data_IF_454200026238
#
_entry.id   IF_454200026238
#
_cell.length_a   1.000
_cell.length_b   1.000
_cell.length_c   1.000
_cell.angle_alpha   90.00
_cell.angle_beta   90.00
_cell.angle_gamma   90.00
#
_symmetry.space_group_name_H-M   'P 1'
#
loop_
_entity.id
_entity.type
_entity.pdbx_description
1 polymer ?
#
# COMPACT_ATOMS: atom_id res chain seq x y z
N UNK A 1 -5.80 25.77 10.12
CA UNK A 1 -5.97 26.06 8.66
C UNK A 1 -7.07 26.67 8.64
N UNK A 2 -6.97 27.74 7.39
CA UNK A 2 -8.15 28.54 7.20
C UNK A 2 -9.06 27.24 5.94
N UNK A 3 -10.39 27.21 6.22
CA UNK A 3 -11.07 26.04 5.27
C UNK A 3 -10.61 25.01 4.17
N UNK A 4 -10.47 24.05 4.18
CA UNK A 4 -9.61 23.14 3.33
C UNK A 4 -10.16 23.09 2.01
N UNK A 5 -9.47 23.00 1.24
CA UNK A 5 -9.47 23.63 -0.58
C UNK A 5 -9.58 21.72 -1.38
N UNK A 6 -8.64 20.98 -0.32
CA UNK A 6 -8.17 19.82 -1.67
C UNK A 6 -8.64 18.61 -0.28
N UNK A 7 -9.02 17.57 -0.50
CA UNK A 7 -9.60 16.57 0.28
C UNK A 7 -8.33 16.05 1.38
N UNK A 8 -7.29 16.05 0.48
CA UNK A 8 -6.59 15.86 1.53
C UNK A 8 -5.64 16.48 2.68
N UNK A 9 -6.16 18.06 2.40
CA UNK A 9 -5.98 18.76 3.41
C UNK A 9 -7.30 18.52 4.69
N UNK A 10 -8.10 17.90 4.44
CA UNK A 10 -8.96 17.58 5.70
C UNK A 10 -8.53 16.78 7.09
N UNK A 11 -7.36 16.16 6.25
CA UNK A 11 -6.55 15.66 7.51
C UNK A 11 -6.06 16.36 8.37
N UNK A 12 -5.17 17.24 8.24
CA UNK A 12 -4.76 18.89 9.39
C UNK A 12 -5.84 19.39 9.53
N UNK A 13 -7.12 19.80 8.54
CA UNK A 13 -8.30 20.52 9.33
C UNK A 13 -8.57 19.17 10.74
N UNK A 14 -8.80 18.38 10.26
CA UNK A 14 -9.22 17.54 11.43
C UNK A 14 -8.43 17.01 12.58
N UNK A 15 -7.32 17.19 12.39
CA UNK A 15 -6.17 17.02 13.42
C UNK A 15 -6.74 18.55 14.21
N UNK A 16 -6.62 19.78 13.46
CA UNK A 16 -6.25 20.61 14.28
C UNK A 16 -8.42 20.63 14.90
N UNK A 17 -9.01 20.33 14.55
CA UNK A 17 -10.38 20.10 15.55
C UNK A 17 -10.76 19.18 16.73
N UNK A 18 -9.55 18.78 16.99
CA UNK A 18 -8.91 17.97 18.36
C UNK A 18 -8.95 15.84 17.59
N UNK A 19 -8.67 15.66 16.56
CA UNK A 19 -7.78 14.29 16.24
C UNK A 19 -9.40 13.50 16.76
N UNK A 20 -10.36 13.02 15.39
CA UNK A 20 -11.40 12.41 15.72
C UNK A 20 -10.88 10.20 16.46
N UNK A 21 -11.28 9.62 17.13
CA UNK A 21 -10.82 8.70 17.40
C UNK A 21 -10.95 7.81 16.57
N UNK A 22 -11.83 7.65 15.52
CA UNK A 22 -12.75 6.55 14.45
C UNK A 22 -13.18 7.14 13.56
N UNK A 23 -12.15 8.06 12.65
CA UNK A 23 -12.25 8.57 11.35
C UNK A 23 -12.92 7.89 10.61
N UNK A 24 -11.73 6.38 10.46
CA UNK A 24 -12.00 5.20 9.78
C UNK A 24 -12.61 4.11 10.63
N UNK A 25 -13.17 3.03 10.17
CA UNK A 25 -13.30 1.80 11.14
C UNK A 25 -13.74 0.37 9.85
N UNK A 26 -13.23 -0.24 10.21
CA UNK A 26 -13.82 -1.83 9.57
C UNK A 26 -13.77 -2.58 10.70
N UNK A 27 -14.20 -3.65 10.19
CA UNK A 27 -14.21 -5.22 10.61
C UNK A 27 -12.70 -5.81 9.99
N UNK A 28 -12.20 -6.20 10.72
CA UNK A 28 -10.95 -6.78 10.37
C UNK A 28 -10.93 -7.98 11.27
N UNK A 29 -10.20 -9.32 10.52
CA UNK A 29 -10.39 -10.69 11.22
C UNK A 29 -11.60 -10.95 12.26
N UNK A 30 -12.47 -10.48 11.90
CA UNK A 30 -13.80 -10.88 12.70
C UNK A 30 -13.95 -9.66 13.80
N UNK A 31 -13.10 -8.55 14.30
CA UNK A 31 -13.00 -7.25 15.44
C UNK A 31 -13.23 -6.17 14.55
N UNK A 32 -13.82 -5.42 15.15
CA UNK A 32 -14.01 -3.84 14.65
C UNK A 32 -12.42 -3.36 15.23
N UNK A 33 -11.95 -2.42 14.02
CA UNK A 33 -10.51 -1.40 14.00
C UNK A 33 -11.78 -0.52 14.11
N UNK A 34 -10.81 0.90 14.57
CA UNK A 34 -10.77 2.28 14.32
C UNK A 34 -9.54 2.62 13.82
N UNK A 35 -9.98 3.91 13.01
CA UNK A 35 -8.51 4.58 13.01
C UNK A 35 -9.04 5.73 13.05
N UNK A 36 -7.77 6.37 13.77
CA UNK A 36 -8.13 7.79 14.56
C UNK A 36 -7.55 8.54 13.58
N UNK A 37 -8.22 9.87 13.55
CA UNK A 37 -7.31 10.88 12.61
C UNK A 37 -5.91 10.88 12.54
N UNK A 38 -5.10 10.74 13.17
CA UNK A 38 -3.82 11.10 13.78
C UNK A 38 -3.31 9.80 13.14
N UNK A 39 -3.74 8.39 12.98
CA UNK A 39 -3.49 7.16 12.49
C UNK A 39 -3.26 7.25 11.10
N UNK A 40 -4.49 7.62 10.50
CA UNK A 40 -4.86 8.00 9.18
C UNK A 40 -4.08 8.65 8.53
N UNK A 41 -3.60 10.01 9.10
CA UNK A 41 -2.94 11.20 8.71
C UNK A 41 -1.74 10.09 8.62
N UNK A 42 -0.59 9.54 9.90
CA UNK A 42 0.56 9.44 9.67
C UNK A 42 0.29 8.00 8.56
N UNK A 43 -0.16 7.28 8.55
CA UNK A 43 -0.14 6.54 7.22
C UNK A 43 0.29 7.16 5.84
N UNK A 44 -1.73 8.00 5.74
CA UNK A 44 -0.84 8.66 4.25
C UNK A 44 0.45 9.46 4.36
N UNK A 45 0.67 10.13 5.12
CA UNK A 45 1.85 10.85 5.26
C UNK A 45 3.10 10.03 4.61
N UNK A 46 3.13 8.61 5.41
CA UNK A 46 3.98 7.71 4.94
C UNK A 46 4.24 7.17 3.82
N UNK A 47 2.93 6.44 3.34
CA UNK A 47 2.35 6.77 2.16
C UNK A 47 2.84 7.48 0.78
N UNK A 48 2.26 8.37 1.12
CA UNK A 48 2.79 9.84 0.28
C UNK A 48 4.32 9.60 -0.19
N UNK A 49 5.46 10.03 1.27
CA UNK A 49 6.18 9.83 1.09
C UNK A 49 6.88 8.50 -0.10
N UNK A 50 6.38 7.12 0.18
CA UNK A 50 7.07 6.13 -0.26
C UNK A 50 6.63 6.53 -1.74
N UNK A 51 5.27 6.74 -1.78
CA UNK A 51 5.22 6.69 -3.69
C UNK A 51 6.84 8.47 -4.55
N UNK A 52 6.19 9.25 -3.31
CA UNK A 52 7.33 10.42 -3.87
C UNK A 52 8.81 9.91 -4.32
N UNK A 53 9.54 8.76 -3.34
CA UNK A 53 10.62 8.11 -3.42
C UNK A 53 10.20 7.39 -4.84
N UNK A 54 9.84 6.79 -4.96
CA UNK A 54 9.64 5.97 -5.94
C UNK A 54 9.27 6.85 -7.49
N UNK A 55 9.97 7.76 -7.13
CA UNK A 55 9.44 8.81 -8.61
C UNK A 55 8.08 8.98 -9.37
N UNK A 56 7.21 8.71 -8.44
CA UNK A 56 5.74 8.89 -8.07
C UNK A 56 4.74 9.93 -8.01
N UNK A 57 4.46 11.25 -8.94
CA UNK A 57 3.88 12.49 -8.70
C UNK A 57 2.85 13.44 -9.79
N UNK A 58 3.18 14.07 -9.83
CA UNK A 58 2.52 15.23 -10.56
C UNK A 58 3.23 15.29 -11.80
N UNK A 59 4.45 14.98 -12.58
CA UNK A 59 5.54 14.90 -13.60
C UNK A 59 5.57 16.74 -13.83
N UNK A 60 5.40 17.16 -14.54
CA UNK A 60 5.58 18.15 -15.47
C UNK A 60 4.94 19.30 -15.16
N UNK A 61 3.39 19.39 -14.85
CA UNK A 61 2.98 20.50 -14.76
C UNK A 61 1.19 19.68 -15.06
N UNK A 62 1.31 19.21 -16.57
CA UNK A 62 -0.17 18.65 -17.11
C UNK A 62 -0.57 17.84 -16.32
N UNK A 63 -1.86 17.58 -16.81
CA UNK A 63 -2.77 16.39 -16.09
C UNK A 63 -2.33 15.19 -16.93
N UNK A 64 -1.89 15.32 -18.08
CA UNK A 64 -1.33 13.94 -18.76
C UNK A 64 -0.23 13.04 -18.45
N UNK A 65 0.69 14.26 -17.63
CA UNK A 65 2.24 13.52 -17.06
C UNK A 65 2.17 13.52 -15.85
N UNK A 66 0.89 13.57 -14.79
CA UNK A 66 0.85 12.72 -13.65
C UNK A 66 0.71 11.36 -13.39
N UNK A 67 1.32 11.02 -12.49
CA UNK A 67 1.34 8.87 -12.50
C UNK A 67 0.16 9.07 -12.50
N UNK A 68 -0.48 7.67 -12.33
CA UNK A 68 -1.38 7.06 -12.77
C UNK A 68 -1.33 5.75 -11.59
N UNK A 69 -2.05 5.98 -10.56
CA UNK A 69 -1.99 4.25 -10.04
C UNK A 69 -3.10 4.49 -9.49
N UNK A 70 -3.74 2.58 -10.15
CA UNK A 70 -4.85 2.01 -9.71
C UNK A 70 -5.00 1.25 -8.49
N UNK A 71 -6.15 1.07 -8.00
CA UNK A 71 -6.62 0.46 -6.83
C UNK A 71 -7.72 -0.55 -7.24
N UNK A 72 -7.49 -2.07 -7.13
CA UNK A 72 -8.61 -3.22 -7.37
C UNK A 72 -9.08 -3.50 -6.19
N UNK A 73 -10.16 -3.10 -5.57
CA UNK A 73 -10.54 -3.51 -3.76
C UNK A 73 -11.66 -3.46 -3.86
N UNK A 74 -12.05 -4.46 -2.57
CA UNK A 74 -13.27 -4.07 -2.22
C UNK A 74 -13.07 -2.91 -1.07
N UNK A 75 -14.47 -2.58 -0.41
CA UNK A 75 -14.59 -1.35 0.50
C UNK A 75 -13.97 -1.43 1.60
N UNK A 76 -12.42 -1.09 1.90
CA UNK A 76 -11.37 -1.09 3.35
C UNK A 76 -11.13 0.23 3.13
N UNK A 77 -10.44 0.20 4.85
CA UNK A 77 -9.75 1.86 4.75
C UNK A 77 -8.62 2.31 3.99
N UNK A 78 -7.72 0.89 3.81
CA UNK A 78 -6.73 0.53 2.97
C UNK A 78 -6.86 1.72 1.93
N UNK A 79 -7.99 1.52 1.02
CA UNK A 79 -8.07 2.24 0.02
C UNK A 79 -8.07 3.72 -0.01
N UNK A 80 -8.62 3.94 1.06
CA UNK A 80 -8.93 5.64 1.53
C UNK A 80 -7.39 6.11 1.92
N UNK A 81 -6.77 5.34 2.77
CA UNK A 81 -5.69 5.13 3.08
C UNK A 81 -4.51 5.17 1.42
N UNK A 82 -4.52 4.83 0.68
CA UNK A 82 -3.90 4.89 -0.63
C UNK A 82 -4.66 5.93 -1.59
N UNK A 83 -6.22 6.21 -1.74
CA UNK A 83 -6.29 7.46 -2.62
C UNK A 83 -5.91 8.55 -2.09
N UNK A 84 -5.92 9.11 -0.45
CA UNK A 84 -5.14 10.26 0.33
C UNK A 84 -3.82 10.55 0.08
N UNK A 85 -2.85 9.42 0.17
CA UNK A 85 -1.36 9.54 -0.45
C UNK A 85 -1.32 9.39 -1.87
N UNK A 86 -2.15 9.11 -2.81
CA UNK A 86 -1.66 9.17 -4.24
C UNK A 86 -2.09 10.70 -4.51
N UNK A 87 -3.13 11.44 -4.19
CA UNK A 87 -3.72 12.59 -4.19
C UNK A 87 -2.60 13.56 -3.47
N UNK A 88 -1.96 13.67 -2.21
CA UNK A 88 -0.67 14.27 -1.39
C UNK A 88 0.19 14.12 -2.39
N UNK A 89 0.89 12.93 -2.94
CA UNK A 89 2.02 12.73 -4.54
C UNK A 89 1.64 13.79 -5.21
N UNK A 90 0.50 14.22 -5.73
CA UNK A 90 0.08 14.90 -7.16
C UNK A 90 -0.24 14.24 -7.84
N UNK A 91 -0.13 12.89 -7.78
CA UNK A 91 -0.66 11.32 -8.46
C UNK A 91 -2.09 11.31 -8.88
N UNK A 92 -2.87 10.37 -9.57
CA UNK A 92 -4.25 10.24 -9.79
C UNK A 92 -4.10 8.75 -9.75
N UNK A 93 -5.17 8.37 -9.47
CA UNK A 93 -5.69 7.26 -8.77
C UNK A 93 -7.22 6.75 -9.55
N UNK A 94 -6.48 5.41 -10.08
CA UNK A 94 -7.73 4.48 -10.89
C UNK A 94 -8.29 3.60 -10.08
N UNK A 95 -9.88 3.53 -9.79
CA UNK A 95 -10.34 2.81 -8.93
C UNK A 95 -10.87 1.99 -9.42
N UNK A 96 -11.01 0.48 -9.10
CA UNK A 96 -11.80 -0.66 -9.64
C UNK A 96 -12.15 -1.49 -8.44
N UNK A 97 -13.32 -2.25 -8.85
CA UNK A 97 -13.91 -3.11 -8.09
C UNK A 97 -13.37 -4.76 -8.46
N UNK A 98 -13.32 -5.46 -7.74
CA UNK A 98 -13.04 -6.99 -7.96
C UNK A 98 -13.82 -7.58 -9.39
N UNK A 99 -14.83 -7.16 -9.08
CA UNK A 99 -16.20 -7.30 -10.18
C UNK A 99 -15.51 -7.40 -11.25
N UNK A 100 -15.06 -6.46 -11.65
CA UNK A 100 -13.95 -6.09 -13.11
C UNK A 100 -13.94 -6.71 -13.90
N UNK A 101 -14.33 -6.93 -15.50
CA UNK A 101 -14.64 -8.12 -16.16
C UNK A 101 -12.63 -7.59 -16.62
N UNK A 102 -11.68 -8.61 -16.80
CA UNK A 102 -10.40 -8.60 -17.00
C UNK A 102 -9.91 -7.90 -18.23
N UNK A 103 -10.95 -8.01 -19.28
CA UNK A 103 -10.14 -7.43 -20.66
C UNK A 103 -11.10 -5.75 -20.39
N UNK A 104 -11.57 -5.70 -19.51
CA UNK A 104 -12.34 -4.17 -19.19
C UNK A 104 -10.92 -3.23 -18.07
N UNK A 105 -10.25 -4.43 -17.42
CA UNK A 105 -9.12 -3.78 -16.54
C UNK A 105 -8.13 -3.40 -17.16
N UNK A 106 -7.66 -4.73 -18.24
CA UNK A 106 -6.51 -4.86 -19.38
C UNK A 106 -6.72 -3.67 -20.01
N UNK A 107 -7.88 -2.89 -20.61
CA UNK A 107 -7.82 -1.86 -21.97
C UNK A 107 -8.15 -0.70 -20.74
N UNK A 108 -8.69 -0.40 -19.74
CA UNK A 108 -8.49 0.74 -18.25
C UNK A 108 -7.24 0.89 -17.87
N UNK A 109 -6.46 -0.12 -17.64
CA UNK A 109 -4.64 0.09 -16.96
C UNK A 109 -4.02 0.98 -18.30
N UNK A 110 -3.90 0.09 -19.80
CA UNK A 110 -3.20 0.94 -20.63
C UNK A 110 -3.24 1.89 -21.12
N UNK A 111 -5.41 2.54 -21.73
CA UNK A 111 -5.52 3.82 -21.37
C UNK A 111 -5.04 4.41 -20.67
N UNK A 112 -5.22 4.83 -19.52
CA UNK A 112 -5.13 5.27 -18.50
C UNK A 112 -3.71 5.46 -18.25
N UNK A 113 -2.48 4.53 -18.64
CA UNK A 113 -0.85 4.64 -18.39
C UNK A 113 -0.51 4.05 -16.89
N UNK A 114 -1.37 3.62 -15.81
CA UNK A 114 -1.15 2.88 -14.99
C UNK A 114 0.24 2.54 -14.75
N UNK A 115 1.26 3.33 -13.46
CA UNK A 115 2.19 2.74 -13.40
C UNK A 115 2.30 1.41 -12.13
N UNK A 116 1.45 1.91 -11.07
CA UNK A 116 1.54 1.02 -9.71
C UNK A 116 0.30 0.50 -9.54
N UNK A 117 -0.37 -0.43 -9.29
CA UNK A 117 -1.93 -1.45 -9.18
C UNK A 117 -2.00 -1.80 -7.15
N UNK A 118 -2.38 -1.48 -6.36
CA UNK A 118 -2.84 -1.94 -5.27
C UNK A 118 -3.84 -2.61 -5.66
N UNK A 119 -3.65 -4.38 -5.31
CA UNK A 119 -5.00 -5.27 -5.02
C UNK A 119 -5.10 -5.48 -3.85
N UNK A 120 -6.16 -6.38 -3.71
CA UNK A 120 -7.06 -6.80 -2.16
C UNK A 120 -6.61 -8.22 -1.89
N UNK A 121 -6.29 -9.04 -2.85
CA UNK A 121 -6.49 -10.45 -2.25
C UNK A 121 -5.02 -11.25 -3.62
N UNK A 122 -4.77 -12.40 -3.02
CA UNK A 122 -4.53 -13.03 -3.75
C UNK A 122 -5.23 -13.20 -5.51
N UNK A 123 -5.83 -13.73 -5.36
CA UNK A 123 -6.87 -13.61 -6.28
C UNK A 123 -6.93 -12.54 -7.52
N UNK A 124 -6.99 -11.36 -7.18
CA UNK A 124 -6.80 -9.90 -7.37
C UNK A 124 -5.47 -9.93 -8.09
N UNK A 125 -4.35 -10.26 -7.14
CA UNK A 125 -3.22 -10.50 -7.87
C UNK A 125 -3.19 -10.75 -9.10
N UNK A 126 -3.31 -12.71 -9.18
CA UNK A 126 -2.94 -13.67 -10.00
C UNK A 126 -4.04 -13.24 -11.30
N UNK A 127 -5.30 -12.53 -11.39
CA UNK A 127 -5.91 -11.57 -12.59
C UNK A 127 -5.09 -10.56 -12.76
N UNK A 128 -4.39 -9.84 -12.07
CA UNK A 128 -3.62 -8.86 -12.59
C UNK A 128 -2.23 -9.20 -13.58
N UNK A 129 -1.87 -10.12 -12.92
CA UNK A 129 -0.27 -10.76 -13.27
C UNK A 129 -0.47 -11.55 -14.44
N UNK A 130 -1.95 -12.25 -14.71
CA UNK A 130 -2.45 -13.01 -15.92
C UNK A 130 -2.01 -11.95 -17.73
N UNK A 131 -2.71 -10.50 -16.75
CA UNK A 131 -2.38 -9.36 -17.90
C UNK A 131 -1.27 -8.87 -18.21
N UNK A 132 0.01 -8.41 -17.16
CA UNK A 132 0.63 -7.50 -16.83
C UNK A 132 1.73 -7.41 -17.91
N UNK A 133 1.74 -8.50 -18.76
CA UNK A 133 2.80 -8.35 -20.03
C UNK A 133 1.95 -7.59 -21.56
N UNK A 134 0.86 -7.12 -20.81
CA UNK A 134 0.00 -6.84 -21.91
C UNK A 134 -0.19 -5.28 -21.52
N UNK A 135 0.26 -4.90 -20.37
CA UNK A 135 -0.03 -3.51 -20.06
C UNK A 135 1.81 -3.31 -19.27
N UNK A 136 1.96 -2.71 -20.41
CA UNK A 136 3.79 -2.22 -20.13
C UNK A 136 4.12 -1.03 -19.60
N UNK A 137 3.25 0.32 -18.98
CA UNK A 137 3.14 0.36 -18.46
C UNK A 137 2.99 0.07 -16.63
N UNK A 138 2.59 -1.11 -16.48
CA UNK A 138 2.53 -1.18 -15.22
C UNK A 138 3.41 -1.60 -14.79
N UNK A 139 4.26 -1.24 -13.71
CA UNK A 139 5.67 -1.66 -13.20
C UNK A 139 5.69 -2.51 -12.06
N UNK A 140 4.82 -2.40 -10.75
CA UNK A 140 4.34 -2.52 -10.30
C UNK A 140 3.25 -3.15 -9.41
N UNK A 141 3.23 -4.05 -8.56
CA UNK A 141 2.04 -4.55 -7.78
C UNK A 141 1.98 -4.80 -6.38
N UNK A 142 1.39 -3.80 -5.54
CA UNK A 142 1.49 -4.11 -4.09
C UNK A 142 -0.30 -5.24 -3.82
N UNK A 143 -0.18 -5.49 -2.17
CA UNK A 143 -1.02 -6.38 -2.54
C UNK A 143 -1.63 -5.66 -0.38
N UNK A 144 -3.10 -5.52 -0.42
CA UNK A 144 -3.37 -5.54 0.41
C UNK A 144 -3.53 -6.44 1.66
N UNK A 145 -4.04 -7.40 1.19
CA UNK A 145 -3.70 -8.24 2.39
C UNK A 145 -2.22 -9.10 2.34
N UNK A 146 -2.05 -10.10 3.06
CA UNK A 146 -0.84 -10.41 3.13
C UNK A 146 -1.31 -11.79 2.52
N UNK A 147 -0.34 -11.58 0.95
CA UNK A 147 -0.48 -12.78 0.48
C UNK A 147 0.47 -14.15 0.62
N UNK A 148 0.22 -14.91 1.69
CA UNK A 148 1.28 -16.44 1.92
C UNK A 148 1.30 -17.15 0.57
N UNK A 149 2.61 -16.93 0.02
CA UNK A 149 3.47 -17.50 -0.99
C UNK A 149 4.34 -18.90 -0.21
N UNK A 150 3.42 -20.13 -1.01
CA UNK A 150 4.08 -21.88 -0.74
C UNK A 150 5.14 -21.92 -0.64
N UNK A 151 5.87 -20.95 -1.17
CA UNK A 151 7.39 -21.52 -1.82
C UNK A 151 8.21 -19.98 -1.59
N UNK A 152 8.35 -20.43 -0.26
CA UNK A 152 9.44 -18.63 0.55
C UNK A 152 11.28 -18.53 -0.34
N UNK A 153 11.70 -19.44 -0.77
CA UNK A 153 12.81 -19.95 -1.55
C UNK A 153 12.50 -19.16 -3.13
N UNK A 154 11.09 -18.76 -3.49
CA UNK A 154 11.15 -18.60 -4.94
C UNK A 154 10.71 -17.09 -4.90
N UNK A 155 10.37 -17.13 -3.84
CA UNK A 155 10.04 -15.08 -2.68
C UNK A 155 11.77 -14.79 -2.94
N UNK A 156 12.94 -15.26 -2.25
CA UNK A 156 13.92 -14.93 -1.88
C UNK A 156 14.88 -15.34 -4.14
N UNK A 157 14.57 -15.69 -4.09
CA UNK A 157 15.35 -15.85 -5.44
C UNK A 157 14.72 -14.87 -6.40
N UNK A 158 13.66 -14.02 -6.10
CA UNK A 158 12.86 -13.21 -7.53
C UNK A 158 13.40 -12.25 -7.07
N UNK A 159 13.92 -11.66 -5.43
CA UNK A 159 14.26 -10.66 -4.88
C UNK A 159 15.96 -10.39 -5.67
N UNK A 160 16.84 -11.56 -5.34
CA UNK A 160 17.68 -11.83 -5.41
C UNK A 160 18.29 -11.18 -7.04
N UNK A 161 17.20 -11.87 -7.76
CA UNK A 161 17.60 -11.61 -9.43
C UNK A 161 17.11 -10.21 -9.54
N UNK A 162 16.38 -9.74 -8.84
CA UNK A 162 15.98 -8.30 -9.77
C UNK A 162 16.48 -7.12 -8.87
N UNK A 163 17.51 -7.43 -7.43
CA UNK A 163 18.14 -6.37 -7.13
C UNK A 163 19.69 -6.63 -6.62
N UNK A 164 20.91 -6.06 -7.08
CA UNK A 164 22.07 -5.98 -6.85
C UNK A 164 22.26 -6.69 -5.40
N UNK A 165 22.56 -8.21 -4.77
CA UNK A 165 22.22 -8.39 -3.42
C UNK A 165 23.60 -9.02 -3.57
N UNK A 166 24.70 -8.47 -2.97
CA UNK A 166 25.77 -8.72 -1.87
C UNK A 166 25.62 -9.79 -0.83
N UNK A 167 24.98 -9.61 -0.15
CA UNK A 167 24.78 -10.25 0.73
C UNK A 167 23.19 -10.56 1.61
N UNK A 168 22.59 -11.59 1.87
CA UNK A 168 21.36 -11.96 2.10
C UNK A 168 21.29 -12.43 3.83
N UNK A 169 20.82 -11.61 4.96
CA UNK A 169 21.42 -12.26 6.23
C UNK A 169 19.71 -12.61 6.32
N UNK A 170 19.05 -13.65 6.70
CA UNK A 170 18.15 -14.23 7.52
C UNK A 170 18.27 -14.48 9.08
N UNK A 171 17.57 -13.71 9.98
CA UNK A 171 17.28 -14.36 11.32
C UNK A 171 16.32 -14.84 11.58
N UNK A 172 16.51 -16.37 12.28
CA UNK A 172 15.41 -16.74 12.60
C UNK A 172 14.63 -16.55 13.81
N UNK A 173 13.32 -15.70 13.79
CA UNK A 173 12.50 -16.26 15.36
C UNK A 173 12.27 -17.46 15.78
N UNK A 174 12.32 -17.63 16.73
CA UNK A 174 12.03 -19.02 17.21
C UNK A 174 11.37 -18.71 18.33
N UNK A 175 10.18 -18.74 18.45
CA UNK A 175 9.10 -18.99 19.57
C UNK A 175 9.13 -19.85 20.26
N UNK A 176 9.85 -20.22 21.38
CA UNK A 176 9.68 -20.72 22.70
C UNK A 176 8.76 -20.58 22.84
N UNK A 177 7.83 -22.39 22.87
CA UNK A 177 6.61 -22.41 23.67
C UNK A 177 5.97 -21.48 24.89
N UNK A 178 7.30 -21.15 25.25
CA UNK A 178 7.58 -20.55 26.95
C UNK A 178 6.72 -19.32 27.12
N UNK A 179 6.96 -18.27 25.96
CA UNK A 179 7.05 -17.03 25.69
C UNK A 179 5.58 -16.66 25.73
N UNK A 180 4.64 -17.91 25.85
CA UNK A 180 2.71 -17.42 25.37
C UNK A 180 2.73 -17.55 26.55
N UNK A 181 3.10 -17.75 27.84
CA UNK A 181 2.29 -17.89 29.36
C UNK A 181 2.40 -16.73 30.14
N UNK A 182 3.27 -16.06 30.08
CA UNK A 182 3.59 -14.11 30.49
C UNK A 182 3.62 -13.60 29.32
N UNK A 183 2.51 -13.00 29.13
CA UNK A 183 2.03 -11.79 28.66
C UNK A 183 2.31 -10.66 29.73
N UNK A 184 3.70 -9.45 29.09
CA UNK A 184 3.02 -8.09 28.55
C UNK A 184 3.68 -7.64 27.79
N UNK A 185 2.81 -7.32 27.06
CA UNK A 185 3.01 -6.26 25.68
C UNK A 185 3.86 -4.78 25.58
N UNK A 186 4.60 -4.42 26.17
CA UNK A 186 4.64 -3.00 25.44
C UNK A 186 6.39 -3.00 24.81
N UNK A 187 6.31 -3.01 23.34
CA UNK A 187 7.23 -1.18 22.78
C UNK A 187 6.88 -1.59 21.18
N UNK A 188 6.69 0.00 21.64
CA UNK A 188 6.14 0.43 19.96
C UNK A 188 7.20 0.75 19.20
N UNK A 189 6.84 0.65 17.72
CA UNK A 189 8.33 1.10 16.64
C UNK A 189 7.61 1.10 15.72
N UNK A 190 8.10 2.58 15.02
CA UNK A 190 7.83 3.01 13.64
C UNK A 190 8.78 2.85 13.07
N UNK A 191 8.79 2.33 11.96
CA UNK A 191 9.94 2.27 10.64
C UNK A 191 9.80 3.44 9.75
N UNK A 192 10.85 4.20 10.08
CA UNK A 192 10.81 5.08 8.82
C UNK A 192 12.63 4.85 8.75
N UNK A 193 12.85 4.72 7.21
CA UNK A 193 13.96 4.94 6.28
C UNK A 193 15.48 4.50 7.29
N UNK A 194 16.24 3.24 6.44
CA UNK A 194 17.04 3.09 5.64
C UNK A 194 17.44 2.69 4.81
N UNK A 195 18.25 3.24 3.70
CA UNK A 195 18.01 2.47 2.32
C UNK A 195 19.22 0.90 2.28
N UNK A 196 18.33 -0.38 2.52
CA UNK A 196 18.77 -1.65 2.74
C UNK A 196 17.28 -1.98 2.87
N UNK A 197 17.16 -3.38 2.16
CA UNK A 197 15.94 -4.11 1.86
C UNK A 197 15.54 -5.07 2.85
N UNK A 198 15.10 -4.61 4.28
CA UNK A 198 14.93 -5.14 5.51
C UNK A 198 13.61 -5.95 5.31
N UNK A 199 13.45 -7.33 4.60
CA UNK A 199 12.41 -8.04 4.78
C UNK A 199 12.41 -8.48 5.76
N UNK A 200 11.53 -7.92 7.02
CA UNK A 200 11.29 -8.62 7.99
C UNK A 200 10.49 -10.17 8.18
N UNK A 201 10.14 -11.21 7.74
CA UNK A 201 9.50 -12.57 7.11
C UNK A 201 9.20 -12.40 8.87
N UNK A 202 7.30 -12.69 8.90
CA UNK A 202 6.39 -13.18 10.08
C UNK A 202 6.16 -14.07 9.48
N UNK A 203 6.33 -15.81 10.55
CA UNK A 203 5.47 -16.92 10.61
C UNK A 203 4.42 -17.24 10.02
#
# INVERSE_FOLDING_TARGET
MTSPQRLFDCLEYLMDQGNKPDLLSAKENGDWRKYSTHEVKSIVDQLSAGLLQAGIGYGDGSPESRDKIAVLSKNRPEWILVDLAVQRSGAVLTPFYPTIHINELEYTLNDSQVKLIFVNSADDLEKVESIKDRVPSLTEIYTFEKVENDNTEQGILNFVNSHPTDMLAMIAHKHSFLARLFRDIHTPSVSFQVHLPLLVLKN
#
